data_IF_585680432123
#
_entry.id   IF_585680432123
#
_cell.length_a   1.000
_cell.length_b   1.000
_cell.length_c   1.000
_cell.angle_alpha   90.00
_cell.angle_beta   90.00
_cell.angle_gamma   90.00
#
_symmetry.space_group_name_H-M   'P 1'
#
loop_
_entity.id
_entity.type
_entity.pdbx_description
1 polymer ?
#
# COMPACT_ATOMS: atom_id res chain seq x y z
N UNK A 1 26.43 5.83 -44.71
CA UNK A 1 27.64 5.86 -42.91
C UNK A 1 27.54 7.22 -42.73
N UNK A 2 26.47 8.00 -42.22
CA UNK A 2 26.80 8.80 -41.96
C UNK A 2 25.57 8.74 -40.68
N UNK A 3 26.35 9.63 -39.26
CA UNK A 3 26.14 9.20 -37.33
C UNK A 3 25.09 9.45 -37.04
N UNK A 4 24.60 8.70 -36.59
CA UNK A 4 23.59 9.12 -35.52
C UNK A 4 23.99 9.70 -33.96
N UNK A 5 23.52 10.23 -33.80
CA UNK A 5 23.85 11.54 -32.66
C UNK A 5 22.93 10.65 -31.68
N UNK A 6 23.82 9.96 -30.61
CA UNK A 6 22.93 9.38 -29.64
C UNK A 6 23.67 10.86 -28.69
N UNK A 7 21.95 11.66 -28.34
CA UNK A 7 22.83 12.51 -27.55
C UNK A 7 22.21 11.98 -25.56
N UNK A 8 23.42 11.21 -25.07
CA UNK A 8 23.11 10.99 -23.64
C UNK A 8 23.46 12.31 -22.98
N UNK A 9 22.31 13.19 -22.11
CA UNK A 9 22.50 13.69 -21.40
C UNK A 9 22.67 12.96 -19.83
N UNK A 10 23.69 14.08 -19.22
CA UNK A 10 24.23 13.36 -17.92
C UNK A 10 23.40 13.94 -16.36
N UNK A 11 22.73 13.09 -16.11
CA UNK A 11 22.15 13.20 -14.53
C UNK A 11 21.64 12.41 -14.10
N UNK A 12 22.36 12.33 -12.74
CA UNK A 12 22.48 11.00 -11.55
C UNK A 12 21.31 9.76 -11.70
N UNK A 13 22.21 8.83 -11.40
CA UNK A 13 20.97 7.41 -11.39
C UNK A 13 19.76 7.43 -12.89
N UNK A 14 19.83 7.65 -13.38
CA UNK A 14 19.46 7.29 -14.71
C UNK A 14 18.25 5.87 -14.66
N UNK A 15 17.09 6.18 -14.36
CA UNK A 15 16.27 4.99 -14.68
C UNK A 15 16.27 4.24 -15.85
N UNK A 16 16.64 2.98 -16.51
CA UNK A 16 16.35 2.42 -17.29
C UNK A 16 14.87 2.25 -18.11
N UNK A 17 14.36 3.13 -18.46
CA UNK A 17 12.74 2.52 -18.57
C UNK A 17 13.00 2.03 -20.31
N UNK A 18 12.91 1.53 -20.43
CA UNK A 18 12.83 0.54 -21.42
C UNK A 18 10.96 0.45 -21.45
N UNK A 19 10.72 0.80 -22.58
CA UNK A 19 9.03 0.34 -22.55
C UNK A 19 9.11 -0.77 -23.79
N UNK A 20 7.58 -0.99 -23.80
CA UNK A 20 6.95 -1.90 -25.24
C UNK A 20 7.15 -1.06 -26.22
N UNK A 21 7.05 0.14 -26.57
CA UNK A 21 7.50 0.89 -27.49
C UNK A 21 8.77 1.41 -27.67
N UNK A 22 9.10 1.43 -28.99
CA UNK A 22 10.21 1.95 -29.57
C UNK A 22 10.24 3.32 -30.17
N UNK A 23 9.24 3.97 -30.24
CA UNK A 23 8.96 5.05 -30.71
C UNK A 23 8.01 6.38 -30.23
N UNK A 24 8.36 5.82 -28.31
CA UNK A 24 8.23 6.70 -27.44
C UNK A 24 9.60 7.58 -26.80
N UNK A 25 9.31 8.84 -26.27
CA UNK A 25 10.16 9.21 -25.85
C UNK A 25 9.52 9.83 -24.19
N UNK A 26 10.98 9.34 -23.42
CA UNK A 26 10.75 9.38 -22.03
C UNK A 26 11.46 10.58 -21.45
N UNK A 27 11.16 11.76 -20.41
CA UNK A 27 11.69 12.75 -20.40
C UNK A 27 11.11 12.80 -18.94
N UNK A 28 12.48 13.14 -17.62
CA UNK A 28 12.34 13.24 -16.88
C UNK A 28 12.85 14.58 -16.18
N UNK A 29 11.63 15.41 -15.97
CA UNK A 29 12.57 17.21 -15.41
C UNK A 29 11.50 17.81 -14.43
N UNK A 30 12.42 18.30 -13.46
CA UNK A 30 11.77 18.60 -12.24
C UNK A 30 10.94 18.01 -11.37
N UNK A 31 10.86 16.64 -11.45
CA UNK A 31 9.90 16.18 -10.70
C UNK A 31 8.45 15.94 -11.59
N UNK A 32 8.66 15.75 -12.73
CA UNK A 32 7.57 15.68 -13.80
C UNK A 32 8.08 14.63 -14.70
N UNK A 33 7.30 13.03 -14.72
CA UNK A 33 7.47 12.50 -16.18
C UNK A 33 6.53 12.94 -17.07
N UNK A 34 7.63 12.84 -18.10
CA UNK A 34 6.84 12.77 -19.81
C UNK A 34 6.79 11.81 -20.53
N UNK A 35 6.14 11.21 -20.85
CA UNK A 35 6.13 10.31 -22.06
C UNK A 35 5.14 10.85 -23.23
N UNK A 36 6.14 10.79 -24.21
CA UNK A 36 5.81 11.54 -25.57
C UNK A 36 5.55 10.54 -26.82
N UNK A 37 4.63 10.92 -27.73
CA UNK A 37 4.76 9.88 -29.07
C UNK A 37 4.05 10.64 -29.62
N UNK A 38 5.17 11.30 -31.09
CA UNK A 38 4.29 11.68 -32.01
C UNK A 38 3.31 11.53 -33.07
N UNK A 39 3.05 10.06 -32.94
CA UNK A 39 1.87 9.41 -34.09
C UNK A 39 0.66 9.20 -33.23
N UNK A 40 0.95 9.79 -31.62
CA UNK A 40 -0.62 9.74 -31.09
C UNK A 40 -0.74 8.41 -30.12
N UNK A 41 -0.97 8.26 -29.09
CA UNK A 41 -1.77 7.51 -28.03
C UNK A 41 -3.20 7.06 -28.44
N UNK A 42 -4.42 5.94 -28.31
CA UNK A 42 -5.38 5.72 -27.66
C UNK A 42 -5.30 5.87 -26.62
N UNK A 43 -5.76 6.32 -25.95
CA UNK A 43 -5.87 6.56 -24.36
C UNK A 43 -6.93 6.22 -23.75
N UNK A 44 -7.38 5.50 -22.82
CA UNK A 44 -8.46 5.30 -21.71
C UNK A 44 -8.12 5.73 -19.90
N UNK A 45 -8.24 6.71 -19.32
CA UNK A 45 -8.00 6.29 -17.77
C UNK A 45 -8.60 7.57 -16.96
N UNK A 46 -8.39 7.57 -15.91
CA UNK A 46 -9.37 8.67 -14.72
C UNK A 46 -7.85 10.36 -14.79
N UNK A 47 -6.74 10.30 -15.70
CA UNK A 47 -5.98 11.32 -15.39
C UNK A 47 -7.01 12.77 -15.09
N UNK A 48 -6.60 13.90 -14.26
CA UNK A 48 -7.28 14.60 -13.78
C UNK A 48 -7.57 15.70 -14.98
N UNK A 49 -6.53 16.13 -16.15
CA UNK A 49 -6.98 16.27 -17.04
C UNK A 49 -6.86 15.65 -18.46
N UNK A 50 -7.70 16.02 -19.62
CA UNK A 50 -8.23 14.87 -20.80
C UNK A 50 -8.09 13.45 -20.22
N UNK A 51 -8.71 13.32 -19.06
CA UNK A 51 -9.36 12.05 -18.65
C UNK A 51 -10.27 11.50 -19.46
N UNK A 52 -10.99 10.20 -19.19
CA UNK A 52 -11.63 9.41 -20.13
C UNK A 52 -10.81 8.81 -21.78
N UNK A 53 -11.33 8.79 -22.55
CA UNK A 53 -11.65 7.62 -23.98
C UNK A 53 -10.91 9.17 -24.68
N UNK A 54 -9.40 8.97 -25.41
CA UNK A 54 -9.45 9.86 -26.44
C UNK A 54 -7.79 9.78 -26.84
N UNK A 55 -7.35 10.59 -28.29
CA UNK A 55 -6.63 10.03 -28.65
C UNK A 55 -5.40 11.51 -28.06
N UNK A 56 -4.32 11.47 -27.52
CA UNK A 56 -3.33 12.09 -26.77
C UNK A 56 -1.91 11.79 -27.07
N UNK A 57 -0.88 12.61 -27.12
CA UNK A 57 0.56 12.91 -27.90
C UNK A 57 1.88 12.66 -26.66
N UNK A 58 0.99 12.71 -25.32
CA UNK A 58 1.66 12.99 -24.56
C UNK A 58 0.93 12.82 -23.26
N UNK A 59 1.75 11.72 -22.43
CA UNK A 59 1.56 11.53 -20.55
C UNK A 59 2.26 12.20 -19.60
N UNK A 60 1.73 12.93 -19.26
CA UNK A 60 2.41 13.96 -18.14
C UNK A 60 2.02 13.45 -16.76
N UNK A 61 2.98 13.52 -15.99
CA UNK A 61 2.91 12.58 -14.28
C UNK A 61 3.74 14.06 -13.32
N UNK A 62 3.39 14.72 -12.74
CA UNK A 62 3.30 15.57 -12.28
C UNK A 62 3.74 15.46 -10.67
N UNK A 63 4.68 15.70 -10.22
CA UNK A 63 4.82 15.70 -8.21
C UNK A 63 4.41 17.49 -7.89
N UNK A 64 3.89 17.00 -7.07
CA UNK A 64 3.73 18.42 -5.88
C UNK A 64 4.53 18.30 -5.19
N UNK A 65 5.98 19.51 -4.64
CA UNK A 65 6.44 19.23 -4.03
C UNK A 65 5.97 20.20 -2.17
N UNK A 66 4.86 19.88 -2.08
CA UNK A 66 4.53 20.05 -0.84
C UNK A 66 3.31 19.16 -0.50
N UNK A 67 3.20 18.23 0.30
CA UNK A 67 1.82 17.67 1.25
C UNK A 67 0.25 18.40 1.21
N UNK A 68 1.30 19.76 1.57
CA UNK A 68 0.34 20.98 2.24
C UNK A 68 -0.20 21.75 0.99
N UNK A 69 -0.09 21.26 0.15
CA UNK A 69 -0.46 21.59 -1.52
C UNK A 69 -1.95 20.49 -1.91
N UNK A 70 -2.25 19.65 -0.81
CA UNK A 70 -3.01 18.87 -1.62
C UNK A 70 -4.34 18.87 -0.83
N UNK A 71 -4.69 19.74 -0.29
CA UNK A 71 -5.91 19.95 0.20
C UNK A 71 -6.98 20.03 -0.49
N UNK A 72 -8.33 20.13 -0.25
CA UNK A 72 -9.37 20.20 -1.56
C UNK A 72 -9.83 21.27 -2.16
N UNK A 73 -9.18 22.68 -1.29
CA UNK A 73 -9.41 24.28 -1.16
C UNK A 73 -8.13 24.75 -2.30
N UNK A 74 -7.04 23.65 -2.80
CA UNK A 74 -6.30 24.13 -3.15
C UNK A 74 -6.28 23.27 -4.57
N UNK A 75 -6.70 22.66 -5.13
CA UNK A 75 -7.37 22.01 -6.31
C UNK A 75 -7.74 22.54 -7.20
N UNK A 76 -8.56 23.65 -6.52
CA UNK A 76 -9.45 24.91 -7.20
C UNK A 76 -8.22 25.86 -7.76
N UNK A 77 -6.82 26.29 -6.99
CA UNK A 77 -5.65 26.58 -7.54
C UNK A 77 -4.69 26.04 -8.01
N UNK A 78 -4.77 24.77 -7.96
CA UNK A 78 -4.07 23.40 -8.77
C UNK A 78 -4.45 23.26 -9.87
N UNK A 79 -5.34 23.71 -10.86
CA UNK A 79 -5.68 23.66 -11.44
C UNK A 79 -4.89 25.04 -12.59
N UNK A 80 -4.16 25.69 -12.00
CA UNK A 80 -3.09 26.36 -12.65
C UNK A 80 -1.96 25.97 -12.94
N UNK A 81 -2.03 24.76 -12.06
CA UNK A 81 -0.07 24.12 -12.22
C UNK A 81 -0.13 23.63 -13.80
N UNK A 82 -1.12 22.66 -14.26
CA UNK A 82 -0.79 21.64 -15.48
C UNK A 82 -1.28 22.49 -16.76
N UNK A 83 -2.47 24.06 -16.67
CA UNK A 83 -2.15 24.95 -17.50
C UNK A 83 -0.40 25.76 -17.29
N UNK A 84 -0.16 25.57 -16.39
CA UNK A 84 1.69 26.09 -16.82
C UNK A 84 2.64 24.90 -17.13
N UNK A 85 2.43 23.92 -17.58
CA UNK A 85 3.20 22.68 -17.97
C UNK A 85 3.11 22.67 -19.45
N UNK A 86 1.27 22.74 -20.01
CA UNK A 86 1.00 22.83 -21.38
C UNK A 86 1.17 24.29 -21.84
N UNK A 87 1.28 25.17 -21.35
CA UNK A 87 1.78 26.87 -21.70
C UNK A 87 2.91 26.94 -22.11
N UNK A 88 3.73 26.26 -21.38
CA UNK A 88 5.22 26.05 -21.69
C UNK A 88 5.69 25.71 -22.92
N UNK A 89 4.96 24.65 -23.32
CA UNK A 89 4.89 23.92 -24.74
C UNK A 89 6.04 23.22 -24.22
N UNK A 90 5.91 22.27 -23.47
CA UNK A 90 7.34 21.25 -22.90
C UNK A 90 6.82 19.58 -23.40
N UNK A 91 5.54 19.43 -23.30
CA UNK A 91 5.18 18.20 -23.85
C UNK A 91 4.21 18.87 -24.78
N UNK A 92 3.53 17.60 -25.99
CA UNK A 92 2.88 17.29 -27.19
C UNK A 92 1.52 17.60 -26.48
N UNK A 93 0.67 18.24 -27.16
CA UNK A 93 -0.52 18.28 -27.25
C UNK A 93 -1.37 17.53 -28.11
N UNK A 94 -2.68 16.96 -28.14
CA UNK A 94 -3.38 16.35 -26.82
C UNK A 94 -2.41 15.94 -25.76
N UNK A 95 -2.32 16.15 -24.53
CA UNK A 95 -1.63 15.65 -23.37
C UNK A 95 -2.77 15.09 -21.88
N UNK A 96 -2.90 13.93 -21.41
CA UNK A 96 -3.21 13.67 -20.39
C UNK A 96 -2.00 13.72 -19.06
N UNK A 97 -2.82 14.13 -18.05
CA UNK A 97 -2.18 14.92 -17.24
C UNK A 97 -2.23 14.29 -15.75
N UNK A 98 -1.83 13.83 -14.77
CA UNK A 98 -2.13 13.18 -14.14
C UNK A 98 -0.98 14.10 -12.52
N UNK A 99 -1.80 14.27 -11.50
CA UNK A 99 -0.91 15.43 -10.67
C UNK A 99 -1.05 14.81 -8.85
N UNK A 100 -0.32 14.57 -8.69
CA UNK A 100 -0.11 13.91 -6.63
C UNK A 100 1.06 14.23 -6.38
N UNK A 101 1.78 13.82 -5.20
CA UNK A 101 2.48 14.16 -4.62
C UNK A 101 3.63 12.64 -4.39
N UNK A 102 3.61 12.44 -6.13
CA UNK A 102 4.75 11.13 -6.55
C UNK A 102 5.71 11.47 -6.17
N UNK A 103 6.36 10.27 -6.08
CA UNK A 103 7.80 9.67 -5.91
C UNK A 103 8.13 9.40 -6.73
N UNK A 104 8.64 10.17 -7.88
CA UNK A 104 8.96 9.65 -9.65
C UNK A 104 10.56 8.49 -9.42
N UNK A 105 11.19 9.05 -8.18
CA UNK A 105 12.92 8.48 -8.20
C UNK A 105 12.17 6.69 -7.63
N UNK A 106 10.84 6.70 -7.18
CA UNK A 106 10.77 5.58 -6.26
C UNK A 106 9.31 4.82 -7.61
N UNK A 107 9.26 5.22 -8.89
CA UNK A 107 8.66 4.48 -9.76
C UNK A 107 9.01 3.14 -10.32
N UNK A 108 8.10 1.84 -10.76
CA UNK A 108 9.04 0.76 -10.53
C UNK A 108 8.44 0.45 -12.32
N UNK A 109 8.83 0.15 -13.22
CA UNK A 109 8.19 -0.12 -14.95
C UNK A 109 8.36 -1.52 -14.53
N UNK A 110 7.36 -2.78 -15.09
CA UNK A 110 7.53 -3.62 -15.66
C UNK A 110 7.12 -4.15 -17.15
N UNK A 111 7.91 -4.71 -18.04
CA UNK A 111 7.44 -4.76 -19.60
C UNK A 111 7.36 -6.35 -20.07
N UNK A 112 6.31 -7.05 -20.48
CA UNK A 112 6.72 -8.15 -20.97
C UNK A 112 5.96 -8.24 -22.07
N UNK A 113 6.81 -8.34 -23.09
CA UNK A 113 6.10 -8.36 -25.00
C UNK A 113 5.56 -7.32 -25.11
N UNK A 114 4.56 -6.74 -25.24
CA UNK A 114 4.04 -5.28 -26.15
C UNK A 114 2.76 -4.86 -24.77
N UNK A 115 3.60 -5.12 -23.60
CA UNK A 115 3.10 -4.71 -22.62
C UNK A 115 3.71 -3.92 -21.78
N UNK A 116 3.87 -2.53 -21.21
CA UNK A 116 4.54 -2.26 -19.90
C UNK A 116 3.73 -1.15 -18.67
N UNK A 117 3.81 -1.36 -17.68
CA UNK A 117 3.17 -0.92 -16.67
C UNK A 117 3.96 -0.18 -16.26
N UNK A 118 3.93 1.09 -15.92
CA UNK A 118 4.44 2.00 -15.07
C UNK A 118 3.89 2.09 -13.85
N UNK A 119 3.91 1.83 -12.80
CA UNK A 119 3.57 2.79 -11.20
C UNK A 119 3.91 3.13 -10.48
N UNK A 120 3.74 4.08 -9.58
CA UNK A 120 4.30 5.47 -8.79
C UNK A 120 3.49 5.37 -7.43
N UNK A 121 4.60 5.35 -6.32
CA UNK A 121 3.77 5.77 -4.86
C UNK A 121 3.81 7.24 -4.50
N UNK A 122 2.80 7.75 -4.01
CA UNK A 122 1.93 8.64 -4.19
C UNK A 122 2.39 9.05 -2.14
N UNK A 123 3.20 10.01 -1.74
CA UNK A 123 3.61 9.95 -0.35
C UNK A 123 2.20 10.60 0.73
N UNK A 124 1.41 11.37 -0.44
CA UNK A 124 0.54 11.90 0.67
C UNK A 124 -0.60 10.67 1.32
N UNK A 125 -0.79 9.97 0.46
CA UNK A 125 -2.13 8.61 0.28
C UNK A 125 -0.89 7.19 1.13
N UNK A 126 -0.02 7.05 0.90
CA UNK A 126 0.98 6.16 1.18
C UNK A 126 0.78 4.88 0.40
N UNK A 127 0.52 5.28 -1.18
CA UNK A 127 -0.07 3.85 -2.09
C UNK A 127 0.02 4.20 -3.03
N UNK A 128 0.52 3.25 -3.50
CA UNK A 128 0.45 2.89 -5.14
C UNK A 128 -0.80 3.70 -5.90
N UNK A 129 -0.18 5.23 -6.29
CA UNK A 129 -1.75 5.98 -6.79
C UNK A 129 -1.50 6.42 -7.98
N UNK A 130 -0.59 6.18 -8.69
CA UNK A 130 -0.35 6.15 -10.31
C UNK A 130 0.20 5.34 -11.39
N UNK A 131 -0.93 4.60 -11.64
CA UNK A 131 -0.49 3.42 -12.97
C UNK A 131 -0.72 3.44 -14.19
N UNK A 132 0.06 3.53 -14.87
CA UNK A 132 0.11 3.75 -16.43
C UNK A 132 0.72 2.44 -17.32
N UNK A 133 -0.33 2.72 -18.22
CA UNK A 133 0.16 1.19 -18.87
C UNK A 133 0.10 1.39 -20.26
N UNK A 134 1.35 0.91 -20.96
CA UNK A 134 1.19 0.90 -22.31
C UNK A 134 1.28 -0.21 -23.51
N UNK A 135 0.92 -0.69 -24.41
CA UNK A 135 0.44 -1.12 -25.24
C UNK A 135 1.00 -0.97 -26.47
N UNK A 136 1.76 -1.78 -27.18
CA UNK A 136 2.04 -1.90 -28.68
C UNK A 136 1.31 -2.65 -29.50
N UNK A 137 -0.05 -2.25 -29.54
CA UNK A 137 -1.19 -2.98 -30.46
C UNK A 137 -1.93 -1.93 -30.46
N UNK A 138 -2.65 -1.66 -31.85
CA UNK A 138 -3.68 -0.87 -32.15
C UNK A 138 -5.14 -1.34 -32.02
N UNK A 139 -5.69 -0.70 -31.24
CA UNK A 139 -6.96 -1.80 -30.20
C UNK A 139 -8.34 -0.73 -30.70
N UNK A 140 -9.73 -1.69 -30.02
CA UNK A 140 -10.75 -0.97 -30.16
C UNK A 140 -11.32 -0.39 -28.81
N UNK A 141 -12.29 0.38 -28.75
CA UNK A 141 -12.54 0.97 -27.21
C UNK A 141 -13.11 -0.23 -26.84
N UNK A 142 -13.63 -1.22 -27.03
CA UNK A 142 -14.29 -2.27 -26.20
C UNK A 142 -13.14 -2.95 -25.66
N UNK A 143 -11.80 -3.51 -26.31
CA UNK A 143 -10.82 -4.08 -25.76
C UNK A 143 -9.80 -3.13 -24.88
N UNK A 144 -9.80 -1.70 -24.97
CA UNK A 144 -9.05 -1.07 -24.20
C UNK A 144 -9.76 -0.80 -22.71
N UNK A 145 -10.92 -1.13 -22.75
CA UNK A 145 -11.94 -0.71 -21.29
C UNK A 145 -11.47 -1.85 -20.81
N UNK A 146 -11.49 -3.78 -21.39
CA UNK A 146 -11.04 -4.62 -21.03
C UNK A 146 -9.36 -4.75 -20.04
N UNK A 147 -8.59 -3.94 -21.05
CA UNK A 147 -7.50 -3.56 -20.55
C UNK A 147 -6.96 -3.12 -19.21
N UNK A 148 -8.01 -1.72 -19.03
CA UNK A 148 -8.62 -1.30 -18.12
C UNK A 148 -8.81 -1.50 -17.05
N UNK A 149 -9.65 -2.39 -17.07
CA UNK A 149 -10.48 -3.05 -15.84
C UNK A 149 -9.40 -4.18 -15.48
N UNK A 150 -8.34 -5.08 -16.39
CA UNK A 150 -7.28 -5.42 -16.47
C UNK A 150 -6.13 -5.05 -15.39
N UNK A 151 -5.93 -3.43 -15.20
CA UNK A 151 -5.23 -2.59 -14.55
C UNK A 151 -5.17 -2.70 -13.25
N UNK A 152 -7.03 -2.37 -13.13
CA UNK A 152 -7.61 -2.10 -12.08
C UNK A 152 -7.70 -3.55 -10.90
N UNK A 153 -7.57 -4.68 -11.63
CA UNK A 153 -7.56 -6.28 -10.71
C UNK A 153 -6.61 -6.49 -10.48
N UNK A 154 -5.16 -5.84 -11.67
CA UNK A 154 -3.69 -6.27 -11.36
C UNK A 154 -3.79 -5.10 -10.04
N UNK A 155 -3.53 -4.27 -9.99
CA UNK A 155 -2.92 -3.67 -9.05
C UNK A 155 -3.89 -3.80 -7.35
N UNK A 156 -5.23 -4.40 -7.47
CA UNK A 156 -6.11 -4.67 -6.35
C UNK A 156 -5.28 -5.81 -6.02
N UNK A 157 -4.87 -6.39 -6.81
CA UNK A 157 -4.63 -8.05 -6.93
C UNK A 157 -3.21 -7.92 -5.74
N UNK A 158 -2.51 -7.26 -6.08
CA UNK A 158 -0.59 -7.23 -5.39
C UNK A 158 -1.16 -6.22 -4.20
N UNK A 159 -2.38 -5.40 -3.60
CA UNK A 159 -2.57 -4.94 -3.00
C UNK A 159 -2.88 -5.54 -1.68
N UNK A 160 -3.55 -6.72 -2.30
CA UNK A 160 -4.61 -7.69 -1.27
C UNK A 160 -3.65 -9.00 -0.93
N UNK A 161 -2.53 -9.25 -1.75
CA UNK A 161 -2.17 -10.34 -1.34
C UNK A 161 -0.34 -9.93 -0.78
N UNK A 162 -0.33 -8.25 -0.91
CA UNK A 162 0.44 -7.87 0.44
C UNK A 162 0.20 -7.48 1.64
N UNK A 163 -1.37 -7.96 1.59
CA UNK A 163 -2.10 -7.68 2.97
C UNK A 163 -2.48 -5.76 3.44
N UNK A 164 -2.02 -4.85 2.11
CA UNK A 164 -2.62 -3.85 2.36
C UNK A 164 -4.22 -3.51 2.73
N UNK A 165 -4.83 -4.16 1.85
CA UNK A 165 -6.78 -3.86 1.76
C UNK A 165 -6.87 -4.49 3.21
N UNK A 166 -6.05 -5.32 3.87
CA UNK A 166 -6.90 -5.48 5.50
C UNK A 166 -5.81 -5.36 6.51
N UNK A 167 -4.99 -3.89 6.25
CA UNK A 167 -4.49 -2.86 7.21
C UNK A 167 -5.53 -2.41 7.75
N UNK A 168 -5.41 -1.74 8.78
CA UNK A 168 -6.44 -1.05 10.06
C UNK A 168 -6.98 0.95 9.49
N UNK A 169 -6.03 1.08 8.44
CA UNK A 169 -6.08 2.48 7.89
C UNK A 169 -6.44 2.80 6.67
N UNK A 170 -6.90 1.24 5.58
CA UNK A 170 -7.50 1.61 4.43
C UNK A 170 -8.65 1.26 4.04
N UNK A 171 -9.80 2.00 3.99
CA UNK A 171 -10.67 1.43 3.36
C UNK A 171 -10.07 2.39 1.99
N UNK A 172 -10.18 1.58 0.88
CA UNK A 172 -10.16 2.19 -0.77
C UNK A 172 -10.66 3.25 -1.46
N UNK A 173 -12.00 3.85 -0.26
CA UNK A 173 -12.82 4.48 -0.81
C UNK A 173 -12.93 5.65 -0.09
N UNK A 174 -11.88 5.89 1.04
CA UNK A 174 -11.29 7.25 1.40
C UNK A 174 -10.33 7.67 0.77
N UNK A 175 -9.45 6.78 0.18
CA UNK A 175 -8.35 7.47 -0.77
C UNK A 175 -9.39 8.26 -1.91
N UNK A 176 -9.18 9.49 -1.77
CA UNK A 176 -10.10 10.28 -2.51
C UNK A 176 -9.93 10.33 -4.13
N UNK A 177 -10.40 11.31 -4.61
CA UNK A 177 -9.63 11.50 -6.65
C UNK A 177 -7.97 11.52 -6.37
N UNK A 178 -7.09 10.95 -6.01
CA UNK A 178 -5.72 10.87 -5.95
C UNK A 178 -5.10 9.38 -6.42
N UNK A 179 -6.10 8.42 -7.27
CA UNK A 179 -5.92 7.53 -7.97
C UNK A 179 -6.46 7.60 -9.02
N UNK A 180 -4.83 7.39 -10.47
CA UNK A 180 -5.12 7.46 -11.56
C UNK A 180 -4.83 6.37 -11.88
N UNK A 181 -5.37 5.56 -12.73
CA UNK A 181 -5.15 4.80 -13.81
C UNK A 181 -4.97 5.17 -15.05
N UNK A 182 -4.52 5.10 -16.40
CA UNK A 182 -4.33 5.24 -17.33
C UNK A 182 -3.83 3.81 -18.65
N UNK A 183 -4.92 3.52 -19.38
CA UNK A 183 -4.15 2.85 -19.91
C UNK A 183 -3.96 3.07 -21.34
N UNK A 184 -2.84 3.30 -21.76
CA UNK A 184 -2.68 4.08 -23.64
C UNK A 184 -2.14 2.91 -24.77
N UNK A 185 -2.63 3.05 -25.65
CA UNK A 185 -2.46 1.91 -27.15
C UNK A 185 -1.98 2.72 -28.35
N UNK A 186 -1.43 2.17 -29.22
CA UNK A 186 -0.46 2.78 -30.40
C UNK A 186 -1.25 3.55 -31.32
N UNK A 187 -3.04 3.14 -31.17
CA UNK A 187 -3.98 4.05 -32.25
C UNK A 187 -5.23 2.82 -31.75
N UNK A 188 -5.90 3.30 -32.95
CA UNK A 188 -7.22 2.38 -33.40
C UNK A 188 -7.06 1.44 -34.51
N UNK A 189 -7.52 0.23 -33.64
CA UNK A 189 -7.28 -1.18 -34.33
C UNK A 189 -8.74 -1.85 -34.56
N UNK A 190 -8.90 -3.18 -35.52
CA UNK A 190 -9.71 -3.86 -35.46
C UNK A 190 -9.72 -4.83 -33.97
N UNK A 191 -10.96 -4.72 -33.61
CA UNK A 191 -11.60 -5.69 -32.25
C UNK A 191 -11.12 -6.82 -32.61
N UNK A 192 -10.28 -7.22 -31.61
CA UNK A 192 -9.18 -8.78 -31.35
C UNK A 192 -10.26 -9.90 -31.59
N UNK A 193 -9.43 -10.86 -31.80
CA UNK A 193 -10.56 -12.60 -31.59
C UNK A 193 -10.39 -12.66 -29.96
N UNK A 194 -11.46 -13.60 -29.72
CA UNK A 194 -11.57 -13.44 -27.63
C UNK A 194 -10.22 -14.24 -27.78
N UNK A 195 -9.35 -15.41 -27.93
CA UNK A 195 -8.02 -15.39 -27.16
C UNK A 195 -6.57 -14.24 -27.02
N UNK A 196 -6.42 -13.68 -28.73
CA UNK A 196 -5.63 -12.48 -28.62
C UNK A 196 -5.63 -11.63 -27.15
N UNK A 197 -7.22 -10.98 -27.21
CA UNK A 197 -7.84 -10.26 -26.38
C UNK A 197 -7.78 -10.83 -25.06
N UNK A 198 -7.82 -11.93 -24.91
CA UNK A 198 -7.64 -12.50 -23.33
C UNK A 198 -6.19 -13.15 -22.64
N UNK A 199 -5.11 -12.97 -23.72
CA UNK A 199 -3.82 -12.98 -23.44
C UNK A 199 -3.30 -11.75 -22.90
N UNK A 200 -3.98 -10.77 -23.87
CA UNK A 200 -3.40 -9.53 -23.69
C UNK A 200 -3.88 -8.79 -22.13
N UNK A 201 -5.25 -9.18 -21.81
CA UNK A 201 -5.96 -8.49 -20.86
C UNK A 201 -5.01 -9.49 -19.66
N UNK A 202 -4.79 -10.66 -19.82
CA UNK A 202 -3.92 -11.35 -18.40
C UNK A 202 -2.62 -10.74 -18.54
N UNK A 203 -1.49 -9.99 -19.78
CA UNK A 203 -0.62 -9.57 -19.55
C UNK A 203 -0.46 -8.06 -19.22
N UNK A 204 -1.52 -7.22 -19.33
CA UNK A 204 -2.07 -6.14 -18.34
C UNK A 204 -1.83 -6.81 -17.05
N UNK A 205 -2.99 -7.56 -16.63
CA UNK A 205 -3.42 -7.66 -15.26
C UNK A 205 -1.86 -7.93 -14.12
N UNK A 206 -1.14 -8.84 -15.00
CA UNK A 206 -0.04 -9.15 -14.55
C UNK A 206 1.05 -8.59 -14.52
N UNK A 207 1.40 -8.00 -15.46
CA UNK A 207 2.04 -6.65 -15.46
C UNK A 207 1.88 -5.48 -13.91
N UNK A 208 0.72 -5.68 -14.10
CA UNK A 208 0.38 -4.00 -13.12
C UNK A 208 0.69 -5.01 -11.76
N UNK A 209 0.39 -5.86 -11.82
CA UNK A 209 0.38 -6.21 -10.74
C UNK A 209 1.96 -6.30 -9.97
N UNK A 210 2.95 -7.09 -10.76
CA UNK A 210 3.99 -7.17 -10.38
C UNK A 210 4.64 -6.06 -10.50
N UNK A 211 4.09 -5.01 -11.03
CA UNK A 211 4.83 -3.62 -10.76
C UNK A 211 4.48 -2.86 -9.60
N UNK A 212 3.50 -3.27 -8.87
CA UNK A 212 2.84 -2.78 -8.09
C UNK A 212 3.60 -3.74 -6.56
N UNK A 213 3.23 -4.67 -6.76
CA UNK A 213 4.07 -5.71 -5.63
C UNK A 213 5.53 -5.36 -5.61
N UNK A 214 6.30 -5.22 -6.52
CA UNK A 214 7.60 -4.72 -6.65
C UNK A 214 7.99 -3.53 -5.97
N UNK A 215 7.35 -2.49 -6.21
CA UNK A 215 6.68 -1.24 -5.51
C UNK A 215 7.21 -1.03 -4.07
N UNK A 216 5.58 -2.12 -3.83
CA UNK A 216 5.68 -1.97 -2.42
C UNK A 216 6.73 -2.57 -1.45
N UNK A 217 7.38 -3.83 -1.99
CA UNK A 217 8.45 -4.15 -1.80
C UNK A 217 9.46 -3.25 -1.16
N UNK A 218 9.53 -2.18 -2.17
CA UNK A 218 10.41 -1.03 -2.02
C UNK A 218 10.08 -0.44 -0.46
N UNK A 219 8.92 -0.38 -0.40
CA UNK A 219 8.63 -0.15 0.79
C UNK A 219 7.88 -0.69 1.95
N UNK A 220 9.02 -1.96 1.77
CA UNK A 220 8.86 -2.94 3.70
C UNK A 220 7.63 -3.88 3.57
N UNK A 221 7.00 -3.84 2.40
CA UNK A 221 5.46 -5.04 2.59
C UNK A 221 6.38 -6.22 1.55
N UNK A 222 5.63 -7.52 2.51
CA UNK A 222 4.86 -7.59 3.10
C UNK A 222 5.56 -7.15 4.71
N UNK A 223 4.63 -6.88 5.50
CA UNK A 223 4.76 -6.47 6.79
C UNK A 223 5.23 -7.22 7.53
N UNK A 224 6.00 -7.45 8.46
CA UNK A 224 6.53 -8.49 9.51
C UNK A 224 5.38 -8.58 11.09
N UNK A 225 5.26 -9.51 11.67
CA UNK A 225 4.54 -9.01 12.87
C UNK A 225 4.77 -7.89 13.61
N UNK A 226 5.72 -7.21 13.81
CA UNK A 226 6.06 -5.59 14.19
C UNK A 226 5.31 -4.27 13.62
N UNK A 227 5.41 -4.28 11.61
CA UNK A 227 4.73 -4.23 11.41
C UNK A 227 3.24 -3.72 11.10
N UNK A 228 2.77 -4.68 11.71
CA UNK A 228 1.14 -5.18 11.88
C UNK A 228 0.52 -5.15 13.17
N UNK A 229 1.44 -4.67 13.90
CA UNK A 229 1.01 -4.10 15.18
C UNK A 229 1.58 -2.74 15.04
N UNK A 230 1.95 -2.28 14.49
CA UNK A 230 2.13 -0.51 14.05
C UNK A 230 1.11 0.02 13.28
N UNK A 231 0.13 -1.05 12.21
CA UNK A 231 -0.73 -0.43 12.11
C UNK A 231 -2.23 -0.62 12.50
N UNK A 232 -2.13 -1.61 14.00
CA UNK A 232 -2.99 -1.30 15.25
C UNK A 232 -2.95 -0.43 15.98
N UNK A 233 -1.47 0.44 15.83
CA UNK A 233 -1.60 1.47 16.88
C UNK A 233 -0.41 0.89 18.12
N UNK A 234 -0.22 -0.37 17.81
CA UNK A 234 0.87 -0.79 18.91
C UNK A 234 1.87 -0.75 18.93
N UNK A 235 3.41 -0.42 19.61
CA UNK A 235 4.46 -0.25 19.60
C UNK A 235 5.16 -1.98 20.64
N UNK A 236 6.42 -1.85 20.90
CA UNK A 236 6.70 -2.25 21.23
C UNK A 236 7.02 -2.11 22.87
N UNK A 237 6.97 -1.14 22.69
CA UNK A 237 7.44 0.39 24.22
C UNK A 237 6.16 0.31 24.50
N UNK A 238 4.60 0.28 23.84
CA UNK A 238 3.70 0.35 24.47
C UNK A 238 3.66 -0.60 25.61
N UNK A 239 3.68 -1.63 24.95
CA UNK A 239 3.39 -3.09 26.06
C UNK A 239 4.80 -3.29 26.85
N UNK A 240 6.11 -3.23 26.36
CA UNK A 240 6.48 -2.76 27.97
C UNK A 240 6.15 -1.98 28.90
N UNK A 241 5.88 -0.72 28.26
CA UNK A 241 4.69 0.25 29.47
C UNK A 241 3.71 -0.18 30.74
N UNK A 242 2.97 -0.45 29.57
CA UNK A 242 2.17 -1.40 30.00
C UNK A 242 2.40 -2.60 31.06
N UNK A 243 3.07 -3.56 30.59
CA UNK A 243 3.64 -4.58 31.27
C UNK A 243 4.08 -3.95 32.80
N UNK A 244 4.84 -2.55 32.98
CA UNK A 244 5.42 -2.72 33.73
C UNK A 244 4.34 -1.64 35.22
N UNK A 245 3.76 -1.30 34.74
CA UNK A 245 2.67 -0.99 35.85
C UNK A 245 1.98 -1.78 36.59
N UNK A 246 1.94 -3.26 36.44
CA UNK A 246 1.25 -3.99 37.05
C UNK A 246 2.52 -4.81 37.63
N UNK A 247 3.64 -4.69 38.03
CA UNK A 247 5.08 -5.15 38.79
C UNK A 247 4.63 -5.01 39.95
N UNK A 248 4.24 -6.22 40.84
CA UNK A 248 3.94 -6.13 42.30
C UNK A 248 5.16 -6.14 42.67
N UNK A 249 6.00 -5.86 43.41
CA UNK A 249 7.08 -6.39 44.82
C UNK A 249 8.30 -6.92 44.29
N UNK A 250 8.60 -5.82 43.29
CA UNK A 250 9.57 -5.59 42.16
C UNK A 250 9.59 -4.24 41.81
N UNK A 251 11.41 -3.50 42.22
CA UNK A 251 11.36 -2.17 42.04
C UNK A 251 11.34 -2.33 40.21
N UNK A 252 10.58 -1.33 39.88
CA UNK A 252 11.25 -0.80 38.28
C UNK A 252 12.46 -0.26 38.08
N UNK A 253 12.84 -0.89 37.72
CA UNK A 253 14.49 -0.34 37.13
C UNK A 253 14.92 -0.72 35.59
N UNK A 254 15.68 0.35 35.08
CA UNK A 254 15.65 0.76 33.86
C UNK A 254 16.28 -1.05 33.05
N UNK A 255 16.96 -2.05 34.16
CA UNK A 255 17.10 -3.63 33.96
C UNK A 255 15.77 -4.14 33.31
N UNK A 256 14.93 -3.90 33.87
CA UNK A 256 14.01 -5.00 34.03
C UNK A 256 13.30 -4.16 32.85
N UNK A 257 13.12 -3.14 32.54
CA UNK A 257 12.01 -2.42 31.09
C UNK A 257 13.17 -3.01 29.76
N UNK A 258 14.54 -3.09 30.08
CA UNK A 258 15.25 -3.78 29.07
C UNK A 258 15.03 -5.26 28.76
N UNK A 259 14.98 -5.83 29.55
CA UNK A 259 14.74 -7.66 30.09
C UNK A 259 13.26 -7.70 29.20
N UNK A 260 12.23 -7.39 29.85
CA UNK A 260 10.93 -7.53 29.23
C UNK A 260 10.90 -6.76 27.94
N UNK A 261 11.22 -5.92 27.16
CA UNK A 261 11.39 -5.55 25.54
C UNK A 261 12.14 -6.84 25.41
N UNK A 262 13.20 -7.19 25.55
CA UNK A 262 14.19 -8.50 24.81
C UNK A 262 13.18 -9.69 24.67
N UNK A 263 12.75 -9.81 26.06
CA UNK A 263 11.46 -11.02 26.22
C UNK A 263 10.14 -10.83 25.00
N UNK A 264 9.79 -10.12 24.94
CA UNK A 264 8.78 -9.30 24.19
C UNK A 264 9.56 -9.64 22.43
N UNK A 265 10.23 -9.21 22.41
CA UNK A 265 10.99 -9.20 20.65
C UNK A 265 10.96 -10.97 20.73
N UNK A 266 11.58 -11.65 21.61
CA UNK A 266 11.99 -12.89 21.56
C UNK A 266 10.36 -13.74 21.28
N UNK A 267 9.55 -13.12 21.98
CA UNK A 267 8.13 -14.13 22.05
C UNK A 267 7.51 -13.76 20.82
N UNK A 268 7.97 -12.66 20.35
CA UNK A 268 7.44 -12.17 18.63
C UNK A 268 8.60 -13.21 17.70
N UNK A 269 9.47 -13.81 18.31
CA UNK A 269 10.44 -14.90 17.08
C UNK A 269 9.01 -16.17 17.44
N UNK A 270 8.30 -16.14 17.81
CA UNK A 270 7.24 -17.86 17.98
C UNK A 270 6.47 -17.58 16.81
N UNK A 271 6.57 -18.50 15.76
CA UNK A 271 5.51 -18.76 14.83
C UNK A 271 4.08 -19.00 15.46
N UNK A 272 3.82 -19.70 16.56
CA UNK A 272 2.55 -20.18 17.18
C UNK A 272 1.76 -18.65 17.73
N UNK A 273 2.58 -17.90 18.76
CA UNK A 273 2.55 -16.93 19.14
C UNK A 273 2.07 -15.42 18.44
N UNK A 274 2.89 -15.42 17.31
CA UNK A 274 2.88 -14.71 16.01
C UNK A 274 1.38 -15.38 15.25
N UNK A 275 0.79 -16.11 15.28
CA UNK A 275 -0.20 -16.49 14.37
C UNK A 275 -0.90 -16.28 14.77
N UNK A 276 -1.54 -16.71 16.82
CA UNK A 276 -2.79 -15.69 17.76
C UNK A 276 -2.66 -14.61 17.43
N UNK A 277 -1.51 -13.61 17.59
CA UNK A 277 -1.93 -12.26 17.61
C UNK A 277 -2.12 -11.64 15.60
N UNK A 278 -1.60 -12.91 14.67
CA UNK A 278 -2.56 -12.32 13.27
C UNK A 278 -3.87 -12.44 12.96
N UNK A 279 -4.03 -13.56 14.11
CA UNK A 279 -5.72 -13.82 14.34
C UNK A 279 -6.61 -12.87 14.81
N UNK A 280 -6.11 -12.57 16.15
CA UNK A 280 -6.56 -11.12 16.53
C UNK A 280 -6.50 -10.00 15.99
N UNK A 281 -5.38 -9.15 15.06
CA UNK A 281 -5.82 -8.70 14.39
C UNK A 281 -6.63 -8.49 13.44
N UNK A 282 -6.64 -9.79 12.61
CA UNK A 282 -7.83 -9.70 11.14
C UNK A 282 -9.02 -9.66 12.06
N UNK A 283 -9.27 -10.43 13.22
CA UNK A 283 -10.53 -10.41 13.99
C UNK A 283 -11.04 -9.22 14.53
N UNK A 284 -10.62 -8.45 14.86
CA UNK A 284 -10.75 -7.48 15.01
C UNK A 284 -10.96 -6.52 14.35
N UNK A 285 -10.28 -6.39 12.64
CA UNK A 285 -10.63 -5.40 11.88
C UNK A 285 -11.87 -6.30 11.20
N UNK A 286 -12.32 -7.62 11.45
CA UNK A 286 -13.57 -7.49 10.70
C UNK A 286 -14.52 -7.13 11.48
N UNK A 287 -14.49 -7.04 13.04
CA UNK A 287 -15.64 -6.51 13.62
C UNK A 287 -15.89 -5.29 13.87
N UNK A 288 -14.44 -4.36 13.66
CA UNK A 288 -14.98 -2.69 13.71
C UNK A 288 -15.19 -2.40 12.52
N UNK A 289 -15.08 -3.33 10.99
CA UNK A 289 -15.77 -2.82 9.59
C UNK A 289 -17.37 -3.53 9.72
N UNK A 290 -17.98 -4.20 10.20
CA UNK A 290 -18.92 -5.34 10.62
C UNK A 290 -19.18 -5.77 9.55
N UNK A 291 -17.79 -6.41 8.85
CA UNK A 291 -17.51 -7.71 7.42
C UNK A 291 -18.60 -9.00 8.18
N UNK A 292 -18.85 -9.23 9.59
CA UNK A 292 -19.68 -10.24 9.50
C UNK A 292 -20.64 -10.01 10.24
N UNK A 293 -21.92 -10.58 9.39
CA UNK A 293 -22.94 -10.48 9.69
C UNK A 293 -23.66 -10.87 10.97
N UNK A 294 -24.88 -9.64 12.03
CA UNK A 294 -25.15 -10.20 12.74
C UNK A 294 -24.21 -10.03 13.88
N UNK A 295 -22.62 -10.12 13.87
CA UNK A 295 -21.67 -9.67 14.97
C UNK A 295 -21.56 -8.05 15.32
N UNK A 296 -21.61 -7.66 16.04
CA UNK A 296 -21.22 -6.36 16.85
C UNK A 296 -21.18 -6.08 18.21
N UNK A 297 -20.17 -5.77 18.22
CA UNK A 297 -19.03 -5.72 19.22
C UNK A 297 -18.59 -4.63 19.86
N UNK A 298 -18.76 -3.45 19.28
CA UNK A 298 -18.45 -1.87 19.22
C UNK A 298 -18.10 -1.58 20.98
N UNK A 299 -19.26 -2.18 21.35
CA UNK A 299 -19.30 -1.62 23.29
C UNK A 299 -18.78 -2.43 24.06
N UNK A 300 -18.00 -3.21 23.52
CA UNK A 300 -17.19 -4.51 23.59
C UNK A 300 -17.82 -5.28 24.94
N UNK A 301 -18.41 -5.80 24.14
CA UNK A 301 -19.71 -6.57 25.17
C UNK A 301 -19.53 -8.02 26.03
N UNK A 302 -19.46 -8.29 27.13
CA UNK A 302 -19.28 -8.85 28.30
C UNK A 302 -19.57 -10.82 27.78
N UNK A 303 -20.22 -10.63 26.58
CA UNK A 303 -20.32 -11.86 25.78
C UNK A 303 -19.73 -12.52 24.78
N UNK A 304 -18.49 -12.14 24.66
CA UNK A 304 -17.64 -12.03 24.03
C UNK A 304 -15.99 -12.63 24.74
N UNK A 305 -16.35 -13.76 25.04
CA UNK A 305 -15.18 -15.13 25.65
C UNK A 305 -13.96 -15.46 24.39
N UNK A 306 -14.04 -15.01 23.23
CA UNK A 306 -12.76 -15.99 22.21
C UNK A 306 -12.20 -14.81 22.28
N UNK A 307 -12.20 -13.55 22.17
CA UNK A 307 -11.18 -12.39 22.96
C UNK A 307 -10.57 -12.90 24.06
N UNK A 308 -11.10 -13.51 25.40
CA UNK A 308 -10.32 -14.18 26.38
C UNK A 308 -9.41 -15.20 26.09
N UNK A 309 -9.87 -16.24 25.56
CA UNK A 309 -9.87 -17.27 24.92
C UNK A 309 -8.43 -17.20 24.05
N UNK A 310 -8.43 -16.38 23.00
CA UNK A 310 -7.30 -15.48 22.47
C UNK A 310 -6.00 -15.47 23.09
N UNK A 311 -6.78 -14.64 24.19
CA UNK A 311 -5.35 -14.02 25.18
C UNK A 311 -4.41 -14.67 25.91
N UNK A 312 -5.80 -15.71 26.53
CA UNK A 312 -5.12 -16.64 27.54
C UNK A 312 -4.23 -17.82 26.78
N UNK A 313 -4.37 -18.15 25.34
CA UNK A 313 -4.20 -18.96 24.23
C UNK A 313 -2.05 -18.31 23.80
N UNK A 314 -2.24 -17.02 23.73
CA UNK A 314 -1.42 -16.12 23.23
C UNK A 314 -0.50 -16.59 24.97
N UNK A 315 -0.48 -15.83 26.06
CA UNK A 315 0.00 -15.82 27.56
C UNK A 315 0.46 -17.10 27.51
N UNK A 316 -0.38 -18.51 27.11
CA UNK A 316 -0.36 -19.90 27.37
C UNK A 316 0.83 -20.51 26.93
N UNK A 317 1.20 -20.09 25.48
CA UNK A 317 2.36 -20.32 24.20
C UNK A 317 3.41 -19.90 25.30
N UNK A 318 3.69 -18.83 25.42
CA UNK A 318 5.04 -18.52 25.78
C UNK A 318 5.36 -18.77 27.18
N UNK A 319 4.48 -19.18 28.24
CA UNK A 319 4.92 -19.10 29.65
C UNK A 319 3.88 -20.11 30.40
N UNK A 320 3.20 -20.93 29.72
CA UNK A 320 2.42 -22.00 30.22
C UNK A 320 1.18 -21.49 30.97
N UNK A 321 0.72 -22.30 32.00
CA UNK A 321 -0.87 -21.98 32.45
C UNK A 321 -0.62 -21.53 33.28
N UNK A 322 0.55 -21.00 33.72
CA UNK A 322 1.14 -19.90 34.89
C UNK A 322 0.68 -18.81 34.50
N UNK A 323 1.12 -18.43 33.09
CA UNK A 323 1.02 -17.06 32.70
C UNK A 323 -0.47 -16.87 32.26
N UNK A 324 -1.40 -17.70 32.54
CA UNK A 324 -2.83 -17.28 32.25
C UNK A 324 -3.38 -16.88 33.51
N UNK A 325 -2.82 -16.95 34.71
CA UNK A 325 -3.53 -16.54 36.01
C UNK A 325 -2.81 -15.06 35.56
N UNK A 326 -1.54 -15.03 35.20
CA UNK A 326 -1.28 -13.51 35.01
C UNK A 326 -1.63 -12.22 34.42
N UNK A 327 -2.70 -13.40 32.87
CA UNK A 327 -3.15 -12.54 31.94
C UNK A 327 -4.76 -11.84 32.95
N UNK A 328 -5.36 -12.70 33.26
CA UNK A 328 -6.17 -12.47 33.74
C UNK A 328 -6.16 -10.63 34.90
N UNK A 329 -4.95 -10.60 35.32
CA UNK A 329 -4.50 -9.21 35.85
C UNK A 329 -4.25 -7.82 34.96
N UNK A 330 -4.10 -8.30 33.68
CA UNK A 330 -3.53 -7.31 32.69
C UNK A 330 -4.92 -7.51 31.92
N UNK A 331 -5.80 -8.09 31.47
CA UNK A 331 -6.82 -8.48 31.18
C UNK A 331 -8.01 -7.37 32.00
N UNK A 332 -8.01 -7.46 33.57
CA UNK A 332 -9.06 -7.20 34.38
C UNK A 332 -9.07 -5.53 34.53
N UNK A 333 -7.12 -5.38 34.65
CA UNK A 333 -7.01 -3.98 34.62
C UNK A 333 -6.44 -3.18 33.65
N UNK A 334 -6.25 -3.43 31.97
CA UNK A 334 -5.81 -2.70 31.14
C UNK A 334 -5.09 -1.58 30.85
N UNK A 335 -3.98 -1.87 31.65
CA UNK A 335 -2.82 -0.54 31.73
C UNK A 335 -2.76 0.08 29.98
N UNK A 336 -2.23 1.00 30.18
CA UNK A 336 -1.42 1.57 29.04
C UNK A 336 -2.05 1.66 28.11
N UNK A 337 -1.38 1.09 27.00
CA UNK A 337 -2.18 0.93 25.05
C UNK A 337 -3.07 -0.17 25.70
N UNK A 338 -3.33 -1.06 26.55
CA UNK A 338 -4.43 -2.33 26.36
C UNK A 338 -5.73 -1.81 26.91
N UNK A 339 -5.98 -1.18 27.16
CA UNK A 339 -7.24 -0.05 27.42
C UNK A 339 -7.54 0.81 26.58
N UNK A 340 -6.89 0.88 25.48
CA UNK A 340 -7.22 1.51 24.41
C UNK A 340 -8.14 1.22 23.24
N UNK A 341 -7.19 -0.41 23.07
CA UNK A 341 -7.38 -1.17 22.08
C UNK A 341 -9.10 -1.33 22.07
N UNK A 342 -9.37 -1.84 20.61
CA UNK A 342 -10.55 -2.93 20.93
C UNK A 342 -10.52 -4.37 21.20
N UNK A 343 -11.88 -4.32 21.65
CA UNK A 343 -12.05 -5.65 22.60
C UNK A 343 -11.25 -7.59 22.08
N UNK A 344 -10.96 -7.78 21.02
CA UNK A 344 -10.17 -8.46 20.42
C UNK A 344 -8.62 -8.28 21.27
N UNK A 345 -8.49 -7.05 20.19
CA UNK A 345 -6.59 -6.78 20.68
C UNK A 345 -6.39 -6.65 21.82
N UNK A 346 -7.65 -5.67 22.59
CA UNK A 346 -6.74 -5.59 24.10
C UNK A 346 -6.38 -6.92 24.80
N UNK A 347 -7.13 -7.93 25.14
CA UNK A 347 -6.75 -9.43 25.33
C UNK A 347 -5.87 -9.95 24.89
N UNK A 348 -5.96 -10.09 23.35
CA UNK A 348 -4.23 -10.57 22.75
C UNK A 348 -3.22 -9.93 23.10
N UNK A 349 -2.89 -8.78 23.11
CA UNK A 349 -1.74 -8.24 23.61
C UNK A 349 -1.75 -8.04 25.48
N UNK A 350 -2.94 -7.96 25.93
CA UNK A 350 -2.64 -8.49 28.01
C UNK A 350 -2.18 -9.76 27.49
N UNK A 351 -2.58 -10.46 27.04
CA UNK A 351 -2.13 -11.65 26.75
C UNK A 351 -0.34 -12.23 26.78
N UNK A 352 0.29 -11.52 25.63
CA UNK A 352 1.76 -11.40 25.33
C UNK A 352 2.61 -10.39 25.90
N UNK A 353 1.73 -9.67 27.37
CA UNK A 353 2.63 -8.77 28.09
C UNK A 353 2.77 -9.62 29.39
N UNK A 354 1.53 -10.27 29.72
CA UNK A 354 1.53 -11.32 30.80
C UNK A 354 2.37 -12.56 30.39
N UNK A 355 2.03 -13.27 29.10
CA UNK A 355 2.85 -14.27 28.70
C UNK A 355 4.98 -13.84 29.22
N UNK A 356 4.77 -12.85 29.14
CA UNK A 356 6.62 -12.46 28.71
C UNK A 356 6.66 -12.40 29.92
N UNK A 357 5.96 -11.66 30.86
CA UNK A 357 6.20 -10.94 32.04
C UNK A 357 7.08 -12.42 33.55
N UNK A 358 5.74 -13.29 32.51
CA UNK A 358 5.71 -14.78 34.00
C UNK A 358 6.71 -15.21 33.21
N UNK A 359 7.31 -15.11 32.01
CA UNK A 359 8.38 -15.74 31.26
C UNK A 359 9.85 -15.31 32.26
N UNK A 360 9.98 -14.19 32.48
CA UNK A 360 10.69 -13.22 33.17
C UNK A 360 11.28 -13.75 34.55
N UNK A 361 10.16 -14.16 34.97
CA UNK A 361 10.09 -14.70 36.68
C UNK A 361 10.22 -15.89 36.86
N UNK A 362 10.13 -16.84 36.03
CA UNK A 362 10.42 -18.14 35.96
C UNK A 362 12.11 -18.81 35.21
N UNK A 363 13.17 -17.81 34.95
CA UNK A 363 14.45 -17.58 34.65
C UNK A 363 15.06 -16.76 35.57
#
# INVERSE_FOLDING_TARGET
MVLFFILIIDIGDAMETETCLNDVFITIKDDTLIIEREKGLLSLGTSDLSGGLGMIKSIVIGGLKSPEDSSPSSLDEGQKGPSNFLEGGEALEPAAVTIGSFNIASSVNVTNDKVTALVMYDESIGLPACVTVLVDEDLDEPALLELFKAAVEGKNAALWDLGMINGLSLDLFDSGNYDSILVACTGFGSSKTGEEADVLRSTVGTCVREATEKLLENFGYPRDVLGYMETVGVTVEDLVYAGMQLCVGVDETPELYDTLRKQLLKSLEDINVVSLIMAGIRLEEDYARHRVRGVDVDDDPAYLYSDEVLGMAVANQIAGTKAVFNFKRYDEEKPGIIGVLGPVLDDVFAGLVAGCMSKIFEE
#
